data_IF_961082901947
#
_entry.id   IF_961082901947
#
_cell.length_a   1.000
_cell.length_b   1.000
_cell.length_c   1.000
_cell.angle_alpha   90.00
_cell.angle_beta   90.00
_cell.angle_gamma   90.00
#
_symmetry.space_group_name_H-M   'P 1'
#
loop_
_entity.id
_entity.type
_entity.pdbx_description
1 polymer ?
#
# COMPACT_ATOMS: atom_id res chain seq x y z
N UNK A 1 32.68 -3.73 -47.79
CA UNK A 1 31.46 -4.03 -47.84
C UNK A 1 31.94 -3.99 -46.08
N UNK A 2 31.48 -2.77 -45.74
CA UNK A 2 31.40 -2.67 -43.77
C UNK A 2 29.41 -2.80 -43.63
N UNK A 3 29.72 -3.86 -43.16
CA UNK A 3 28.76 -4.29 -41.92
C UNK A 3 28.44 -3.55 -40.87
N UNK A 4 27.36 -2.29 -40.90
CA UNK A 4 27.27 -1.51 -39.44
C UNK A 4 26.38 -2.51 -38.85
N UNK A 5 27.05 -2.92 -37.17
CA UNK A 5 26.31 -3.62 -36.27
C UNK A 5 25.58 -2.66 -35.37
N UNK A 6 24.22 -2.12 -35.98
CA UNK A 6 23.38 -1.45 -35.04
C UNK A 6 23.00 -2.11 -33.82
N UNK A 7 23.30 -1.91 -32.61
CA UNK A 7 23.10 -2.44 -31.30
C UNK A 7 22.42 -1.84 -30.84
N UNK A 8 20.60 -2.40 -30.90
CA UNK A 8 19.45 -1.94 -30.29
C UNK A 8 19.72 -1.78 -28.95
N UNK A 9 19.62 -0.89 -28.29
CA UNK A 9 19.72 -1.30 -26.38
C UNK A 9 18.38 -0.86 -26.35
N UNK A 10 17.69 -2.05 -25.52
CA UNK A 10 16.67 -2.11 -25.21
C UNK A 10 16.52 -1.51 -23.84
N UNK A 11 16.04 -0.18 -23.71
CA UNK A 11 15.81 0.62 -22.41
C UNK A 11 14.64 -0.18 -21.81
N UNK A 12 15.15 -1.32 -20.75
CA UNK A 12 14.11 -1.88 -19.51
C UNK A 12 13.23 -0.81 -18.87
N UNK A 13 12.20 -1.24 -18.87
CA UNK A 13 11.07 -0.71 -18.03
C UNK A 13 11.22 0.53 -17.54
N UNK A 14 10.13 1.84 -18.18
CA UNK A 14 9.86 2.25 -17.54
C UNK A 14 8.68 2.05 -16.16
N UNK A 15 9.38 2.19 -15.21
CA UNK A 15 8.81 2.29 -14.11
C UNK A 15 7.20 2.95 -13.57
N UNK A 16 6.15 2.22 -13.74
CA UNK A 16 4.94 2.94 -14.10
C UNK A 16 4.19 3.52 -13.30
N UNK A 17 5.40 4.18 -12.16
CA UNK A 17 4.22 5.03 -11.21
C UNK A 17 3.26 6.18 -12.00
N UNK A 18 1.99 6.23 -11.40
CA UNK A 18 0.94 7.15 -12.17
C UNK A 18 1.44 8.10 -11.88
N UNK A 19 0.25 9.17 -12.66
CA UNK A 19 0.33 10.58 -12.19
C UNK A 19 -0.99 10.43 -10.85
N UNK A 20 -0.78 11.56 -10.21
CA UNK A 20 -1.91 11.77 -8.96
C UNK A 20 -3.00 12.26 -9.76
N UNK A 21 -4.16 12.05 -10.29
CA UNK A 21 -5.45 12.48 -10.69
C UNK A 21 -5.73 13.77 -9.72
N UNK A 22 -5.90 14.66 -10.36
CA UNK A 22 -6.70 16.45 -9.84
C UNK A 22 -7.17 16.46 -8.44
N UNK A 23 -8.49 15.25 -8.52
CA UNK A 23 -9.28 15.52 -7.22
C UNK A 23 -8.79 14.56 -6.21
N UNK A 24 -7.46 13.60 -6.30
CA UNK A 24 -6.81 12.87 -5.07
C UNK A 24 -6.03 13.89 -4.73
N UNK A 25 -5.31 14.78 -5.48
CA UNK A 25 -4.02 15.79 -5.77
C UNK A 25 -4.75 16.87 -4.40
N UNK A 26 -6.38 17.54 -4.92
CA UNK A 26 -6.86 18.19 -4.19
C UNK A 26 -6.86 17.43 -2.54
N UNK A 27 -7.65 16.00 -2.50
CA UNK A 27 -7.74 15.61 -1.18
C UNK A 27 -6.65 15.52 -0.47
N UNK A 28 -4.99 15.00 -0.90
CA UNK A 28 -4.63 14.73 -0.46
C UNK A 28 -3.67 16.57 -0.04
N UNK A 29 -3.96 17.24 -0.81
CA UNK A 29 -3.29 18.43 -0.01
C UNK A 29 -4.76 18.97 0.98
N UNK A 30 -5.82 19.16 0.77
CA UNK A 30 -6.61 19.13 2.12
C UNK A 30 -6.73 18.62 3.36
N UNK A 31 -5.97 17.22 3.22
CA UNK A 31 -5.93 16.82 4.40
C UNK A 31 -4.22 16.41 4.92
N UNK A 32 -3.31 16.81 4.54
CA UNK A 32 -2.48 16.92 4.97
C UNK A 32 -2.06 17.72 5.99
N UNK A 33 -2.14 19.04 6.21
CA UNK A 33 -2.27 20.42 6.68
C UNK A 33 -3.77 19.93 7.84
N UNK A 34 -4.90 19.16 7.55
CA UNK A 34 -6.31 19.07 7.98
C UNK A 34 -6.21 18.50 9.51
N UNK A 35 -7.41 18.48 9.94
CA UNK A 35 -7.82 17.78 10.96
C UNK A 35 -8.21 16.39 10.25
N UNK A 36 -8.39 15.45 11.30
CA UNK A 36 -9.11 13.93 10.96
C UNK A 36 -10.43 14.44 11.70
N UNK A 37 -11.77 14.88 11.10
CA UNK A 37 -12.71 15.63 11.96
C UNK A 37 -13.58 14.17 12.35
N UNK A 38 -13.24 12.69 11.32
CA UNK A 38 -14.08 11.99 11.64
C UNK A 38 -13.23 10.61 12.29
N UNK A 39 -12.51 10.94 13.14
CA UNK A 39 -11.54 10.07 13.33
C UNK A 39 -12.49 8.86 13.97
N UNK A 40 -12.28 7.53 13.40
CA UNK A 40 -12.64 6.03 13.12
C UNK A 40 -12.03 5.50 14.78
N UNK A 41 -10.91 5.57 14.60
CA UNK A 41 -9.61 4.98 15.44
C UNK A 41 -8.46 5.90 15.82
N UNK A 42 -7.66 5.78 16.98
CA UNK A 42 -6.61 6.64 17.09
C UNK A 42 -5.86 6.32 18.85
N UNK A 43 -4.74 7.18 18.53
CA UNK A 43 -3.62 6.88 19.27
C UNK A 43 -2.58 5.57 19.22
N UNK A 44 -2.52 5.36 17.39
CA UNK A 44 -1.40 4.70 16.85
C UNK A 44 0.30 5.22 16.83
N UNK A 45 0.99 4.67 16.76
CA UNK A 45 2.41 4.94 16.30
C UNK A 45 2.58 4.38 14.64
N UNK A 46 3.33 5.31 14.30
CA UNK A 46 4.05 4.76 12.91
C UNK A 46 5.45 3.77 13.06
N UNK A 47 5.31 3.10 14.16
CA UNK A 47 6.63 2.10 14.55
C UNK A 47 7.76 2.77 14.77
N UNK A 48 7.96 4.12 14.75
CA UNK A 48 9.22 4.86 15.07
C UNK A 48 8.89 5.83 15.83
N UNK A 49 10.53 5.78 16.63
CA UNK A 49 10.29 7.52 17.73
C UNK A 49 9.26 6.96 18.56
N UNK A 50 8.41 6.27 19.09
CA UNK A 50 6.74 5.79 19.92
C UNK A 50 5.93 7.19 20.08
N UNK A 51 5.38 8.04 19.38
CA UNK A 51 4.60 8.79 19.22
C UNK A 51 3.28 8.57 19.07
N UNK A 52 2.56 8.70 19.61
CA UNK A 52 0.98 7.56 19.31
C UNK A 52 0.18 9.08 18.56
N UNK A 53 0.21 9.68 17.56
CA UNK A 53 -0.22 10.74 17.39
C UNK A 53 -1.49 10.06 15.55
N UNK A 54 -1.30 8.94 15.32
CA UNK A 54 -1.66 7.92 13.65
C UNK A 54 -2.99 8.00 14.22
N UNK A 55 -3.90 7.80 13.36
CA UNK A 55 -5.02 7.54 12.99
C UNK A 55 -5.90 7.36 11.61
N UNK A 56 -7.09 6.21 12.15
CA UNK A 56 -7.95 6.06 10.57
C UNK A 56 -8.97 7.40 10.66
N UNK A 57 -9.08 7.51 9.49
CA UNK A 57 -9.57 9.02 9.52
C UNK A 57 -10.91 8.40 8.35
N UNK A 58 -12.26 9.00 8.69
CA UNK A 58 -13.18 8.67 7.59
C UNK A 58 -13.79 10.24 7.30
N UNK A 59 -12.89 10.91 6.79
CA UNK A 59 -13.64 12.29 6.34
C UNK A 59 -13.65 11.95 5.06
N UNK A 60 -13.30 10.94 4.08
CA UNK A 60 -13.70 10.97 2.49
C UNK A 60 -14.85 10.30 2.58
N UNK A 61 -15.78 10.34 2.08
CA UNK A 61 -16.81 9.32 1.63
C UNK A 61 -16.55 8.22 0.98
N UNK A 62 -16.51 6.73 1.14
CA UNK A 62 -16.39 5.86 0.62
C UNK A 62 -14.85 5.31 1.16
N UNK A 63 -14.01 6.24 1.87
CA UNK A 63 -12.52 5.74 2.10
C UNK A 63 -12.31 6.24 3.37
N UNK A 64 -11.32 4.93 3.90
CA UNK A 64 -10.47 5.24 5.08
C UNK A 64 -9.06 5.00 4.81
N UNK A 65 -8.59 6.26 5.76
CA UNK A 65 -7.02 6.91 5.34
C UNK A 65 -6.23 7.16 6.58
N UNK A 66 -4.96 6.81 6.20
CA UNK A 66 -4.12 7.10 7.69
C UNK A 66 -3.75 8.51 7.70
N UNK A 67 -3.73 9.13 9.07
CA UNK A 67 -3.51 10.54 9.06
C UNK A 67 -2.43 10.99 10.85
N UNK A 68 -1.77 11.88 10.68
CA UNK A 68 -1.49 12.11 11.97
C UNK A 68 -1.88 13.90 12.36
N UNK A 69 -2.04 14.19 13.49
CA UNK A 69 -2.05 15.21 14.05
C UNK A 69 -0.52 15.60 14.34
N UNK A 70 0.48 14.97 14.47
CA UNK A 70 1.62 15.47 14.52
C UNK A 70 2.33 16.94 13.82
N UNK A 71 3.24 17.72 14.04
CA UNK A 71 3.84 18.18 13.13
C UNK A 71 2.89 19.39 12.50
N UNK A 72 1.58 19.37 13.13
CA UNK A 72 0.70 20.52 12.06
C UNK A 72 0.18 19.59 10.91
N UNK A 73 -0.20 18.36 11.00
CA UNK A 73 -0.41 17.61 10.30
C UNK A 73 0.18 17.19 9.24
N UNK A 74 0.10 15.26 9.16
CA UNK A 74 1.24 14.97 8.37
C UNK A 74 0.17 13.50 7.65
N UNK A 75 1.29 12.53 6.69
CA UNK A 75 0.31 11.03 7.02
C UNK A 75 1.10 10.53 7.72
N UNK A 76 1.64 9.03 6.96
CA UNK A 76 2.41 7.87 8.15
C UNK A 76 3.71 7.66 7.32
N UNK A 77 4.70 6.72 7.85
CA UNK A 77 5.97 6.92 7.06
C UNK A 77 5.37 5.18 6.40
N UNK A 78 6.97 4.15 6.12
CA UNK A 78 6.26 3.27 5.26
C UNK A 78 7.33 2.23 5.94
N UNK A 79 7.17 1.10 6.61
CA UNK A 79 8.05 0.34 7.08
C UNK A 79 7.57 -0.62 6.46
N UNK A 80 8.27 -1.94 6.34
CA UNK A 80 8.37 -3.02 5.21
C UNK A 80 7.65 -4.39 6.07
N UNK A 81 6.82 -4.63 5.31
CA UNK A 81 6.03 -6.01 5.73
C UNK A 81 6.87 -7.21 4.61
N UNK A 82 7.18 -8.58 4.95
CA UNK A 82 7.62 -9.58 4.52
C UNK A 82 6.49 -10.56 4.90
N UNK A 83 5.43 -10.30 5.06
CA UNK A 83 4.75 -11.50 5.44
C UNK A 83 3.93 -12.65 4.84
N UNK A 84 3.49 -13.53 4.68
CA UNK A 84 3.16 -14.43 3.26
C UNK A 84 3.87 -16.06 2.94
N UNK A 85 3.94 -15.69 1.49
CA UNK A 85 4.73 -16.75 0.58
C UNK A 85 6.08 -15.78 0.60
N UNK A 86 6.91 -17.12 0.88
CA UNK A 86 8.24 -16.53 0.57
C UNK A 86 8.60 -15.25 1.28
N UNK A 87 8.56 -15.36 2.76
CA UNK A 87 8.89 -14.15 3.78
C UNK A 87 10.03 -14.29 3.99
N UNK A 88 10.99 -14.89 3.44
CA UNK A 88 12.96 -15.02 3.25
C UNK A 88 13.42 -14.35 2.38
N UNK A 89 12.53 -14.24 1.05
CA UNK A 89 12.67 -14.48 -0.24
C UNK A 89 13.53 -12.88 -0.51
N UNK A 90 14.45 -13.14 -1.76
CA UNK A 90 14.68 -11.37 -1.81
C UNK A 90 15.42 -10.42 -0.77
N UNK A 91 14.87 -9.02 -0.74
CA UNK A 91 14.96 -8.22 -0.25
C UNK A 91 14.28 -8.32 1.10
N UNK A 92 13.91 -9.63 1.41
CA UNK A 92 13.17 -9.80 3.03
C UNK A 92 13.84 -10.48 3.81
N UNK A 93 15.09 -11.29 3.26
CA UNK A 93 15.92 -11.84 3.39
C UNK A 93 16.91 -11.41 5.23
N UNK A 94 16.53 -10.19 5.49
CA UNK A 94 17.43 -9.48 6.70
C UNK A 94 15.97 -9.62 7.58
N UNK A 95 14.47 -9.67 7.16
CA UNK A 95 13.47 -9.33 8.48
C UNK A 95 13.50 -10.16 9.72
N UNK A 96 13.63 -9.59 10.88
CA UNK A 96 13.60 -10.25 11.83
C UNK A 96 12.29 -10.41 12.18
N UNK A 97 10.75 -10.06 11.76
CA UNK A 97 9.85 -10.05 12.34
C UNK A 97 9.19 -10.90 11.34
N UNK A 98 9.17 -11.37 9.69
CA UNK A 98 8.41 -12.35 9.34
C UNK A 98 7.19 -12.96 9.66
N UNK A 99 6.42 -12.90 9.08
CA UNK A 99 5.73 -14.26 9.27
C UNK A 99 5.24 -15.10 8.47
N UNK A 100 4.80 -16.50 8.50
CA UNK A 100 4.59 -16.97 6.94
C UNK A 100 3.43 -17.40 6.73
N UNK A 101 2.17 -16.60 7.08
CA UNK A 101 1.06 -16.39 6.54
C UNK A 101 0.82 -14.35 7.15
N UNK A 102 0.00 -14.16 5.64
CA UNK A 102 -0.96 -12.60 6.07
C UNK A 102 -2.21 -13.09 6.52
N UNK A 103 -3.04 -12.56 7.13
CA UNK A 103 -4.00 -12.25 7.24
C UNK A 103 -5.09 -12.63 6.69
N UNK A 104 -5.12 -12.58 5.44
CA UNK A 104 -6.19 -13.46 4.82
C UNK A 104 -5.89 -14.62 3.99
N UNK A 105 -4.81 -15.09 4.17
CA UNK A 105 -4.02 -16.24 3.30
C UNK A 105 -5.66 -17.28 3.56
N UNK A 106 -6.39 -17.06 4.26
CA UNK A 106 -7.39 -18.37 3.95
C UNK A 106 -8.21 -18.00 2.55
N UNK A 107 -8.62 -17.24 2.28
CA UNK A 107 -9.58 -16.79 1.56
C UNK A 107 -8.29 -16.66 0.03
N UNK A 108 -7.54 -16.32 -0.08
CA UNK A 108 -6.59 -16.64 -1.51
C UNK A 108 -6.60 -17.62 -2.07
N UNK A 109 -7.02 -19.24 -1.61
CA UNK A 109 -6.63 -20.20 -2.49
C UNK A 109 -7.48 -20.44 -3.96
N UNK A 110 -8.91 -19.92 -3.28
CA UNK A 110 -9.66 -19.99 -4.85
C UNK A 110 -9.28 -18.75 -6.05
N UNK A 111 -7.86 -18.06 -5.73
CA UNK A 111 -7.61 -17.39 -6.93
C UNK A 111 -5.84 -18.35 -7.18
N UNK A 112 -5.82 -19.05 -6.59
CA UNK A 112 -4.80 -20.07 -7.14
C UNK A 112 -3.43 -20.21 -6.66
N UNK A 113 -3.31 -19.05 -5.90
CA UNK A 113 -2.05 -18.63 -4.72
C UNK A 113 -2.38 -19.15 -2.95
N UNK A 114 -1.60 -19.59 -2.73
CA UNK A 114 -1.29 -20.34 -1.57
C UNK A 114 -1.41 -18.55 -0.07
N UNK A 115 -1.06 -17.74 -0.54
CA UNK A 115 -0.77 -16.48 0.17
C UNK A 115 -0.20 -15.35 -0.72
N UNK A 116 -0.53 -14.57 -0.41
CA UNK A 116 0.49 -13.51 -0.88
C UNK A 116 1.41 -13.25 -0.92
N UNK A 117 2.77 -13.11 -1.74
CA UNK A 117 4.33 -12.94 -1.93
C UNK A 117 4.27 -11.74 -1.96
N UNK A 118 5.27 -10.53 -0.50
CA UNK A 118 5.46 -9.65 -0.23
C UNK A 118 6.66 -9.31 -1.57
N UNK A 119 7.09 -10.03 -1.94
CA UNK A 119 8.04 -9.55 -3.16
C UNK A 119 7.19 -9.68 -4.64
N UNK A 120 5.98 -9.55 -4.51
CA UNK A 120 5.25 -9.79 -6.25
C UNK A 120 4.30 -9.16 -5.68
N UNK A 121 3.55 -9.53 -4.75
CA UNK A 121 1.89 -8.12 -4.64
C UNK A 121 2.32 -6.97 -3.43
N UNK A 122 2.13 -5.90 -4.44
CA UNK A 122 1.39 -5.00 -3.37
C UNK A 122 0.55 -5.14 -2.41
N UNK A 123 0.38 -5.15 -1.39
CA UNK A 123 0.10 -4.95 -0.28
C UNK A 123 0.09 -4.12 0.78
N UNK A 124 -0.75 -3.30 1.42
CA UNK A 124 -0.72 -2.42 2.70
C UNK A 124 -1.24 -3.49 3.67
N UNK A 125 -0.49 -3.10 5.11
CA UNK A 125 -0.74 -3.42 6.05
C UNK A 125 -1.36 -2.48 6.79
N UNK A 126 -3.28 -3.12 6.75
CA UNK A 126 -4.56 -2.00 7.29
C UNK A 126 -4.86 -2.63 8.16
N UNK A 127 -5.77 -1.51 9.46
CA UNK A 127 -6.10 -2.28 10.60
C UNK A 127 -4.53 -2.97 11.54
N UNK A 128 -5.06 -2.68 12.67
CA UNK A 128 -4.14 -3.26 13.97
C UNK A 128 -5.30 -4.05 14.87
N UNK A 129 -4.71 -4.10 16.21
CA UNK A 129 -5.56 -4.72 17.58
C UNK A 129 -6.03 -3.94 17.78
N UNK A 130 -6.28 -2.49 17.96
CA UNK A 130 -7.66 -1.61 18.13
C UNK A 130 -8.09 -1.01 17.12
N UNK A 131 -8.51 -1.53 15.67
CA UNK A 131 -8.66 -0.94 14.83
C UNK A 131 -8.62 -2.40 13.49
N UNK A 132 -10.75 -2.78 13.77
CA UNK A 132 -10.80 -3.56 12.21
C UNK A 132 -11.58 -2.63 11.18
N UNK A 133 -10.82 -2.57 9.86
CA UNK A 133 -11.40 -1.88 8.97
C UNK A 133 -12.98 -2.35 8.09
N UNK A 134 -12.88 -3.54 8.65
CA UNK A 134 -14.19 -4.03 8.58
C UNK A 134 -15.58 -3.47 9.10
N UNK A 135 -15.22 -3.35 10.47
CA UNK A 135 -16.28 -2.36 11.11
C UNK A 135 -16.87 -0.81 10.50
N UNK A 136 -15.92 -0.89 9.35
CA UNK A 136 -16.22 0.57 8.85
C UNK A 136 -17.03 0.59 7.58
N UNK A 137 -16.59 -1.29 6.88
CA UNK A 137 -17.34 -1.53 5.42
C UNK A 137 -16.08 -1.43 4.31
N UNK A 138 -14.94 -1.88 4.96
CA UNK A 138 -13.88 -1.95 4.00
C UNK A 138 -13.68 -3.89 3.97
N UNK A 139 -13.98 -4.46 2.56
CA UNK A 139 -13.66 -5.90 2.69
C UNK A 139 -11.99 -6.09 2.71
N UNK A 140 -11.75 -7.46 3.31
CA UNK A 140 -10.60 -8.27 2.78
C UNK A 140 -10.29 -7.83 1.40
N UNK A 141 -9.04 -7.46 0.89
CA UNK A 141 -8.56 -7.65 0.13
C UNK A 141 -9.21 -6.49 -0.84
N UNK A 142 -9.52 -5.79 -0.84
CA UNK A 142 -10.06 -4.47 -0.96
C UNK A 142 -8.59 -3.35 -2.28
N UNK A 143 -9.24 -3.09 -3.01
CA UNK A 143 -7.52 -2.26 -3.45
C UNK A 143 -7.56 -1.08 -2.37
N UNK A 144 -6.25 -0.44 -2.87
CA UNK A 144 -6.05 0.74 -1.64
C UNK A 144 -5.11 1.80 -2.75
N UNK A 145 -5.62 2.40 -2.62
CA UNK A 145 -4.56 3.94 -3.11
C UNK A 145 -3.36 4.49 -2.40
N UNK A 146 -1.91 4.04 -3.24
CA UNK A 146 -1.38 5.08 -2.12
C UNK A 146 -0.30 6.12 -2.88
N UNK A 147 -0.86 7.42 -1.88
CA UNK A 147 0.63 8.34 -2.97
C UNK A 147 1.95 8.59 -2.14
N UNK A 148 2.99 8.02 -2.55
CA UNK A 148 4.44 8.29 -2.00
C UNK A 148 5.20 8.92 -3.03
N UNK A 149 6.02 9.51 -2.87
CA UNK A 149 7.38 9.94 -3.75
C UNK A 149 6.51 10.44 -4.92
N UNK A 150 5.70 11.39 -4.60
CA UNK A 150 4.81 12.44 -5.50
C UNK A 150 4.21 11.52 -7.06
N UNK A 151 3.60 10.25 -6.50
CA UNK A 151 3.45 9.21 -7.45
C UNK A 151 1.79 8.63 -7.01
N UNK A 152 0.94 7.72 -7.40
CA UNK A 152 0.09 7.13 -6.99
C UNK A 152 0.30 5.35 -7.75
N UNK A 153 0.28 4.68 -6.69
CA UNK A 153 0.45 3.24 -7.29
C UNK A 153 -1.02 2.72 -6.78
N UNK A 154 -1.49 1.53 -6.79
CA UNK A 154 -1.82 0.62 -6.27
C UNK A 154 -1.34 -0.78 -5.76
N UNK A 155 -2.47 -1.31 -4.37
CA UNK A 155 -2.16 -2.56 -4.03
C UNK A 155 -3.38 -2.97 -3.08
N UNK A 156 -3.43 -3.43 -2.55
CA UNK A 156 -4.82 -4.39 -2.05
C UNK A 156 -4.09 -4.36 0.05
N UNK A 157 -5.33 -4.38 0.63
CA UNK A 157 -5.35 -4.18 1.97
C UNK A 157 -5.04 -5.81 1.79
N UNK A 158 -3.80 -6.32 2.03
CA UNK A 158 -2.98 -7.64 2.14
C UNK A 158 -3.00 -8.43 3.60
N UNK A 159 -2.72 -7.31 4.76
CA UNK A 159 -2.40 -7.65 6.02
C UNK A 159 -3.20 -6.69 6.94
N UNK A 160 -3.18 -7.40 8.63
CA UNK A 160 -3.19 -6.35 9.76
C UNK A 160 -2.30 -6.62 10.68
N UNK A 161 -1.42 -5.56 10.84
CA UNK A 161 -1.01 -5.63 11.98
C UNK A 161 -1.14 -6.08 13.64
N UNK A 162 -0.40 -6.73 14.51
CA UNK A 162 -0.68 -7.51 15.53
C UNK A 162 -0.99 -6.63 16.93
N UNK A 163 -0.13 -5.56 16.61
CA UNK A 163 -0.10 -4.35 17.64
C UNK A 163 -0.49 -2.97 17.38
N UNK A 164 0.23 -1.80 17.61
CA UNK A 164 -0.50 -0.77 17.62
C UNK A 164 0.36 0.04 16.48
N UNK A 165 1.08 -0.35 15.46
CA UNK A 165 1.55 0.48 14.70
C UNK A 165 0.69 0.52 13.33
N UNK A 166 0.69 1.78 12.77
CA UNK A 166 0.19 1.94 11.33
C UNK A 166 1.61 2.25 9.77
N UNK A 167 1.01 2.53 9.18
CA UNK A 167 2.13 2.89 8.17
C UNK A 167 3.46 1.91 7.50
N UNK A 168 2.72 0.58 7.16
CA UNK A 168 3.39 -0.50 7.10
C UNK A 168 2.89 -1.25 5.72
N UNK A 169 3.86 -1.31 4.63
CA UNK A 169 3.60 -2.00 3.23
C UNK A 169 4.77 -3.05 2.94
N UNK A 170 3.68 -4.16 2.21
CA UNK A 170 4.75 -5.40 1.25
C UNK A 170 5.83 -4.47 0.85
N UNK A 171 7.56 -5.48 0.55
CA UNK A 171 8.45 -4.93 -0.23
C UNK A 171 8.51 -4.74 -1.32
N UNK A 172 7.36 -5.26 -1.99
CA UNK A 172 6.91 -4.90 -3.47
C UNK A 172 6.32 -3.75 -3.66
N UNK A 173 5.40 -2.96 -2.75
CA UNK A 173 5.33 -1.61 -2.90
C UNK A 173 5.91 -0.75 -2.07
N UNK A 174 6.55 -1.08 -1.17
CA UNK A 174 7.55 -0.20 -0.88
C UNK A 174 8.85 0.11 -1.68
N UNK A 175 9.70 -0.82 -2.10
CA UNK A 175 10.51 -0.45 -3.17
C UNK A 175 9.71 0.09 -4.54
N UNK A 176 8.49 -0.15 -4.80
CA UNK A 176 8.08 0.94 -5.92
C UNK A 176 7.59 2.28 -5.57
N UNK A 177 7.51 2.46 -4.33
CA UNK A 177 7.43 4.10 -4.34
C UNK A 177 8.86 4.79 -3.69
N UNK A 178 9.85 3.70 -3.37
CA UNK A 178 11.18 4.40 -3.17
C UNK A 178 12.15 3.69 -3.64
N UNK A 179 12.21 3.25 -4.77
CA UNK A 179 13.41 1.81 -5.55
C UNK A 179 14.98 2.64 -5.19
N UNK A 180 15.18 3.45 -4.88
CA UNK A 180 16.53 4.07 -4.89
C UNK A 180 17.12 4.20 -3.42
N UNK A 181 16.28 4.02 -2.15
CA UNK A 181 15.97 3.99 -0.93
C UNK A 181 16.48 2.83 -0.29
N UNK A 182 17.26 1.93 -0.92
CA UNK A 182 17.78 0.67 -0.49
C UNK A 182 16.64 -0.07 0.80
N UNK A 183 15.45 -0.09 0.54
CA UNK A 183 14.68 -1.02 1.26
C UNK A 183 14.92 -2.54 1.50
N UNK A 184 14.49 -2.48 2.51
CA UNK A 184 14.58 -4.34 2.44
C UNK A 184 13.43 -4.46 4.18
N UNK A 185 13.57 -5.55 4.36
CA UNK A 185 12.39 -6.64 5.68
C UNK A 185 13.10 -5.52 7.22
N UNK A 186 14.20 -5.08 7.39
CA UNK A 186 14.83 -4.52 8.49
C UNK A 186 15.18 -2.93 8.09
N UNK A 187 14.66 -2.14 7.00
CA UNK A 187 15.00 -0.89 6.31
C UNK A 187 13.63 -0.29 5.45
N UNK A 188 12.76 0.11 6.42
CA UNK A 188 12.08 1.06 5.56
C UNK A 188 12.06 2.05 5.48
N UNK A 189 10.64 2.88 4.93
CA UNK A 189 10.94 4.48 4.51
C UNK A 189 10.30 5.18 6.11
N UNK A 190 10.98 5.99 6.69
CA UNK A 190 10.65 6.80 7.88
C UNK A 190 10.10 8.19 7.92
N UNK A 191 9.80 9.16 6.98
CA UNK A 191 9.29 9.84 6.72
C UNK A 191 7.53 9.74 6.72
N UNK A 192 7.37 11.28 6.92
CA UNK A 192 5.53 10.62 7.19
C UNK A 192 4.69 11.33 6.08
N UNK A 193 5.29 11.11 5.58
CA UNK A 193 4.52 11.80 3.72
C UNK A 193 3.80 10.69 3.03
N UNK A 194 3.49 9.78 3.17
CA UNK A 194 2.81 8.67 2.25
C UNK A 194 1.34 8.48 2.79
N UNK A 195 0.04 8.48 2.00
CA UNK A 195 -0.47 9.04 1.87
C UNK A 195 -1.42 7.20 1.64
N UNK A 196 -1.71 6.72 2.76
CA UNK A 196 -2.83 5.60 2.19
C UNK A 196 -4.35 5.54 2.48
N UNK A 197 -4.61 5.26 1.26
CA UNK A 197 -6.27 4.85 1.23
C UNK A 197 -6.90 3.64 1.04
N UNK A 198 -7.79 3.09 2.00
CA UNK A 198 -8.83 2.18 1.59
C UNK A 198 -9.96 2.56 1.46
N UNK A 199 -10.36 1.81 0.10
CA UNK A 199 -11.84 1.99 -0.43
C UNK A 199 -12.76 0.98 0.57
N UNK A 200 -14.20 1.64 0.56
CA UNK A 200 -14.91 0.89 1.37
C UNK A 200 -16.18 0.40 0.23
N UNK A 201 -16.50 -1.12 0.82
CA UNK A 201 -18.17 -1.55 -0.04
C UNK A 201 -17.44 -2.58 -1.08
N UNK A 202 -18.23 -3.48 -1.07
CA UNK A 202 -17.85 -4.71 -2.03
C UNK A 202 -17.22 -4.55 -3.17
N UNK A 203 -17.74 -3.21 -3.64
CA UNK A 203 -16.84 -2.88 -5.30
C UNK A 203 -15.12 -2.64 -5.17
N UNK A 204 -14.88 -2.19 -4.17
CA UNK A 204 -13.44 -2.13 -4.15
C UNK A 204 -12.15 -3.47 -3.89
N UNK A 205 -13.11 -4.69 -4.09
CA UNK A 205 -12.70 -6.17 -4.05
C UNK A 205 -12.40 -6.43 -5.32
N UNK A 206 -11.27 -7.40 -6.24
CA UNK A 206 -10.78 -6.85 -7.71
C UNK A 206 -11.51 -8.51 -7.62
N UNK A 207 -11.64 -9.06 -6.67
CA UNK A 207 -11.80 -10.55 -6.84
C UNK A 207 -11.31 -11.25 -8.20
N UNK A 208 -11.54 -12.18 -8.85
CA UNK A 208 -11.12 -13.06 -10.12
C UNK A 208 -10.44 -11.70 -11.20
N UNK A 209 -10.32 -10.61 -11.16
CA UNK A 209 -10.08 -9.96 -12.11
C UNK A 209 -8.56 -9.28 -11.80
N UNK A 210 -7.96 -9.48 -10.71
CA UNK A 210 -6.44 -9.52 -10.16
C UNK A 210 -5.76 -10.44 -11.30
N UNK A 211 -4.65 -10.39 -11.10
CA UNK A 211 -3.85 -11.28 -11.92
C UNK A 211 -3.22 -11.81 -10.25
N UNK A 212 -3.67 -12.57 -9.91
CA UNK A 212 -2.84 -12.97 -7.98
C UNK A 212 -1.57 -14.30 -8.87
N UNK A 213 -1.63 -14.44 -9.85
CA UNK A 213 -0.55 -15.20 -10.38
C UNK A 213 0.54 -15.05 -11.15
N UNK A 214 0.56 -12.89 -11.15
CA UNK A 214 1.39 -12.33 -11.57
C UNK A 214 3.08 -12.86 -11.06
N UNK A 215 3.66 -12.53 -11.93
CA UNK A 215 4.88 -12.99 -11.71
C UNK A 215 6.36 -11.70 -11.25
N UNK A 216 5.89 -10.47 -11.04
CA UNK A 216 6.40 -9.37 -10.64
C UNK A 216 5.10 -8.44 -10.74
N UNK A 217 5.67 -7.86 -9.43
CA UNK A 217 4.81 -6.41 -8.73
C UNK A 217 4.17 -5.41 -9.65
N UNK A 218 4.56 -4.98 -10.87
CA UNK A 218 4.26 -4.45 -11.93
C UNK A 218 3.27 -4.88 -12.35
N UNK A 219 3.20 -6.42 -12.91
CA UNK A 219 2.43 -6.70 -13.35
C UNK A 219 1.04 -7.03 -12.42
N UNK A 220 1.32 -7.05 -11.50
CA UNK A 220 0.02 -7.45 -10.60
C UNK A 220 -1.07 -6.34 -10.11
N UNK A 221 0.24 -4.84 -10.07
CA UNK A 221 -0.66 -3.85 -9.98
C UNK A 221 -1.57 -3.28 -11.30
N UNK A 222 -0.92 -3.59 -12.47
CA UNK A 222 -1.69 -3.09 -13.68
C UNK A 222 -3.06 -3.91 -13.56
N UNK A 223 -2.87 -4.96 -12.73
CA UNK A 223 -4.11 -5.92 -13.11
C UNK A 223 -5.35 -5.22 -12.41
N UNK A 224 -5.38 -4.83 -11.35
CA UNK A 224 -6.17 -3.93 -10.28
C UNK A 224 -5.84 -2.67 -11.00
N UNK A 225 -5.61 -1.97 -11.47
CA UNK A 225 -5.39 -1.04 -11.69
C UNK A 225 -6.37 0.13 -12.49
N UNK A 226 -7.59 -0.51 -13.43
CA UNK A 226 -8.55 -0.26 -13.90
C UNK A 226 -9.72 -0.12 -12.57
N UNK A 227 -9.24 -0.93 -11.77
CA UNK A 227 -10.26 -0.73 -10.40
C UNK A 227 -10.07 0.31 -9.97
N UNK A 228 -8.67 0.56 -9.34
CA UNK A 228 -8.37 1.61 -8.59
C UNK A 228 -8.41 2.98 -8.96
N UNK A 229 -8.21 3.17 -10.49
CA UNK A 229 -8.57 4.53 -11.45
C UNK A 229 -10.48 4.93 -10.52
N UNK A 230 -11.43 3.72 -11.33
CA UNK A 230 -12.25 4.14 -10.49
C UNK A 230 -12.80 4.57 -9.13
N UNK A 231 -12.09 3.74 -8.27
CA UNK A 231 -12.25 4.24 -7.01
C UNK A 231 -12.18 5.64 -6.57
N UNK A 232 -10.26 6.21 -6.92
CA UNK A 232 -9.89 7.13 -7.25
C UNK A 232 -11.33 8.21 -7.54
N UNK A 233 -11.50 8.09 -8.85
CA UNK A 233 -12.50 9.12 -9.57
C UNK A 233 -14.41 9.09 -8.98
N UNK A 234 -13.86 8.47 -8.18
CA UNK A 234 -15.47 8.35 -7.15
C UNK A 234 -14.74 9.33 -5.83
N UNK A 235 -13.82 9.60 -5.97
CA UNK A 235 -13.70 10.01 -4.05
C UNK A 235 -13.94 11.94 -4.64
N UNK A 236 -14.35 12.36 -3.51
CA UNK A 236 -14.57 14.04 -3.57
C UNK A 236 -13.67 14.70 -2.44
N UNK A 237 -13.11 15.70 -2.87
CA UNK A 237 -12.39 16.37 -2.48
C UNK A 237 -12.88 17.42 -1.68
#
# INVERSE_FOLDING_TARGET
>A
MNILVLTAVFSAGIASAYDIPQNLQQIYNNHKSGKCNNKLAGGFTDGIGGATTFAYCGDINGAIFLHSLGNGGQYDNMDVDCDGANNHGGDCANDPSGQSQTAFMDSLPQYGIQDLDANVHPYVVFGNAGFDPQSYGMEPLSVMAVVCNNQLLYGIWGDTNGYDSTGEASIALAQMCYPNDGLTGDNGHGPDDVFYIGFTGNGAVPGGSADWQAGDRWTFEASIKDLGDRLVASLQA
#
